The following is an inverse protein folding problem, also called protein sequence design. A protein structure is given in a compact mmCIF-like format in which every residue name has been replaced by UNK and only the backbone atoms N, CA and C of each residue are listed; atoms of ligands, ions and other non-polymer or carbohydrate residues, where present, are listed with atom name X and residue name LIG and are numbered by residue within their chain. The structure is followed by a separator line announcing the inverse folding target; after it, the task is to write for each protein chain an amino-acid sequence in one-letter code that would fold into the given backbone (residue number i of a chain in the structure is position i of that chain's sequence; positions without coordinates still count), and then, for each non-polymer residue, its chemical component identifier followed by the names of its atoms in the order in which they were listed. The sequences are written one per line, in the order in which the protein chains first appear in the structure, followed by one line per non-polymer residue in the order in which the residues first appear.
data_IF_594900819125
#
_entry.id   IF_594900819125
#
_cell.length_a   1.000
_cell.length_b   1.000
_cell.length_c   1.000
_cell.angle_alpha   90.00
_cell.angle_beta   90.00
_cell.angle_gamma   90.00
#
_symmetry.space_group_name_H-M   'P 1'
#
loop_
_entity.id
_entity.type
_entity.pdbx_description
1 polymer ?
#
# COMPACT_ATOMS: atom_id res chain seq x y z
N UNK A 1 15.68 3.09 -15.63
CA UNK A 1 15.37 3.37 -14.49
C UNK A 1 14.62 3.40 -13.92
N UNK A 2 14.70 2.82 -12.56
CA UNK A 2 13.94 2.68 -11.41
C UNK A 2 13.67 3.74 -11.35
N UNK A 3 12.46 4.59 -10.89
CA UNK A 3 11.81 5.66 -9.94
C UNK A 3 11.88 5.65 -8.80
N UNK A 4 13.20 6.70 -7.83
CA UNK A 4 13.30 6.51 -7.16
C UNK A 4 11.66 6.46 -6.01
N UNK A 5 11.56 6.24 -4.82
CA UNK A 5 10.67 6.32 -3.83
C UNK A 5 10.63 7.65 -3.46
N UNK A 6 9.09 8.23 -3.51
CA UNK A 6 8.66 9.55 -3.21
C UNK A 6 9.72 9.99 -1.98
N UNK A 7 9.76 11.37 -2.18
CA UNK A 7 10.11 12.10 -0.79
C UNK A 7 9.32 12.54 0.16
N UNK A 8 8.01 12.70 -0.46
CA UNK A 8 6.61 12.85 0.41
C UNK A 8 5.92 11.53 0.37
N UNK A 9 6.32 10.49 0.40
CA UNK A 9 5.29 9.33 0.39
C UNK A 9 5.61 8.66 2.38
N UNK A 10 4.34 8.71 2.52
CA UNK A 10 3.84 8.34 3.94
C UNK A 10 4.41 6.83 4.46
N UNK A 11 4.56 6.08 3.04
CA UNK A 11 4.87 4.10 3.61
C UNK A 11 6.15 4.07 2.10
N UNK A 12 6.54 2.94 2.96
CA UNK A 12 7.83 2.93 2.20
C UNK A 12 7.55 1.28 1.83
N UNK A 13 8.40 0.74 0.95
CA UNK A 13 8.30 -0.49 0.12
C UNK A 13 8.48 -1.56 1.10
N UNK A 14 7.61 -2.69 1.41
CA UNK A 14 7.72 -2.85 2.75
C UNK A 14 6.78 -3.17 3.91
N UNK A 15 6.39 -1.66 4.01
CA UNK A 15 5.85 -1.44 4.87
C UNK A 15 4.02 -2.40 4.89
N UNK A 16 3.27 -2.60 5.61
CA UNK A 16 2.33 -3.00 5.93
C UNK A 16 1.17 -2.29 5.83
N UNK A 17 0.22 -1.95 5.28
CA UNK A 17 -0.95 -1.26 5.22
C UNK A 17 -2.55 -1.79 4.68
N UNK A 18 -3.52 -0.63 5.61
CA UNK A 18 -4.64 -1.66 5.16
C UNK A 18 -5.31 -0.68 4.55
N UNK A 19 -6.21 -1.02 4.03
CA UNK A 19 -7.67 -0.02 3.07
C UNK A 19 -8.82 0.75 4.15
N UNK A 20 -8.75 2.04 4.36
CA UNK A 20 -10.03 1.91 5.83
C UNK A 20 -11.25 2.02 5.06
N UNK A 21 -12.19 1.66 6.31
CA UNK A 21 -13.46 1.79 5.51
C UNK A 21 -13.84 0.30 5.41
N UNK A 22 -15.20 -0.41 5.21
CA UNK A 22 -15.19 -1.78 5.37
C UNK A 22 -14.68 -2.71 4.85
N UNK A 23 -14.29 -2.49 3.62
CA UNK A 23 -13.54 -3.32 2.30
C UNK A 23 -12.58 -3.77 2.93
N UNK A 24 -12.18 -5.06 3.29
CA UNK A 24 -11.11 -5.80 3.70
C UNK A 24 -9.91 -6.28 2.66
N UNK A 25 -9.07 -5.21 2.57
CA UNK A 25 -7.42 -5.31 1.57
C UNK A 25 -6.32 -4.51 2.60
N UNK A 26 -5.42 -5.61 2.95
CA UNK A 26 -4.50 -5.52 3.65
C UNK A 26 -3.02 -6.13 3.59
N UNK A 27 -1.93 -5.72 3.34
CA UNK A 27 -0.49 -6.66 3.15
C UNK A 27 0.59 -5.44 3.06
N UNK A 28 1.45 -5.87 2.04
CA UNK A 28 2.68 -5.24 1.90
C UNK A 28 2.22 -3.94 1.00
N UNK A 29 2.92 -3.00 1.26
CA UNK A 29 3.30 -2.06 0.01
C UNK A 29 4.61 -2.75 -0.63
N UNK A 30 4.23 -2.89 -2.43
CA UNK A 30 5.03 -3.59 -3.05
C UNK A 30 5.24 -2.38 -4.34
N UNK A 31 4.87 -1.05 -4.08
CA UNK A 31 4.91 -0.55 -5.19
C UNK A 31 4.40 1.08 -5.29
N UNK A 32 4.46 2.07 -5.67
CA UNK A 32 3.20 3.16 -5.91
C UNK A 32 3.14 3.88 -7.30
N UNK A 33 2.61 5.04 -7.27
CA UNK A 33 1.75 5.08 -8.25
C UNK A 33 1.30 6.64 -8.13
N UNK A 34 1.57 7.44 -9.04
CA UNK A 34 0.87 9.19 -9.71
C UNK A 34 0.22 8.99 -10.99
N UNK A 35 -0.98 9.68 -10.77
CA UNK A 35 -1.93 10.47 -11.86
C UNK A 35 -2.37 11.63 -11.17
N UNK A 36 -3.30 12.38 -12.41
CA UNK A 36 -3.57 13.48 -12.33
C UNK A 36 -4.18 13.25 -11.21
N UNK A 37 -5.13 12.59 -11.07
CA UNK A 37 -6.37 11.97 -9.97
C UNK A 37 -5.81 12.10 -8.77
N UNK A 38 -4.78 11.23 -8.32
CA UNK A 38 -3.99 10.73 -7.61
C UNK A 38 -2.74 11.25 -7.27
N UNK A 39 -2.33 12.33 -6.87
CA UNK A 39 -1.39 12.63 -6.53
C UNK A 39 -0.04 11.50 -5.73
N UNK A 40 -0.78 10.67 -5.18
CA UNK A 40 0.05 9.73 -4.93
C UNK A 40 -0.75 8.31 -4.02
N UNK A 41 -0.40 7.23 -4.91
CA UNK A 41 -1.15 6.27 -4.26
C UNK A 41 0.23 4.85 -4.02
N UNK A 42 -0.56 3.85 -3.65
CA UNK A 42 0.05 2.71 -3.32
C UNK A 42 -0.55 1.40 -3.83
N UNK A 43 0.73 0.73 -4.30
CA UNK A 43 -0.02 -1.21 -4.65
C UNK A 43 0.36 -1.55 -3.35
N UNK A 44 -0.50 -2.17 -3.17
CA UNK A 44 -0.82 -3.39 -2.09
C UNK A 44 -0.39 -4.77 -2.57
N UNK A 45 0.06 -5.53 -1.60
CA UNK A 45 -0.16 -7.16 -2.01
C UNK A 45 -0.36 -7.29 -1.07
N UNK A 46 -1.85 -8.25 -1.40
CA UNK A 46 -2.81 -8.89 -0.18
C UNK A 46 -1.78 -9.96 0.68
N UNK A 47 -2.39 -9.69 1.94
CA UNK A 47 -1.70 -10.67 3.23
C UNK A 47 -1.97 -11.93 2.70
N UNK A 48 -3.22 -11.98 2.78
CA UNK A 48 -3.90 -13.20 2.77
C UNK A 48 -4.38 -14.02 1.46
N UNK A 49 -4.26 -13.16 -0.10
CA UNK A 49 -3.82 -13.89 -1.26
C UNK A 49 -2.14 -13.35 -2.09
N UNK A 50 -1.47 -14.05 -1.37
CA UNK A 50 -0.17 -13.75 -1.84
C UNK A 50 -0.11 -13.64 -3.70
N UNK A 51 0.59 -12.51 -4.08
CA UNK A 51 0.38 -12.07 -5.55
C UNK A 51 -0.75 -11.87 -6.11
N UNK A 52 -1.74 -11.40 -5.05
CA UNK A 52 -2.66 -10.63 -5.62
C UNK A 52 -2.57 -9.21 -5.25
N UNK A 53 -2.64 -8.17 -5.96
CA UNK A 53 -2.48 -6.93 -5.82
C UNK A 53 -3.31 -5.86 -6.26
N UNK A 54 -3.21 -5.61 -5.52
CA UNK A 54 -4.59 -3.69 -5.52
C UNK A 54 -4.08 -2.60 -5.50
N UNK A 55 -4.46 -1.04 -5.90
CA UNK A 55 -4.02 -0.04 -6.06
C UNK A 55 -4.96 1.13 -4.79
N UNK A 56 -4.66 2.16 -4.19
CA UNK A 56 -5.15 2.83 -3.58
C UNK A 56 -4.38 4.13 -3.39
N UNK A 57 -5.07 5.28 -3.20
CA UNK A 57 -4.43 6.82 -3.13
C UNK A 57 -4.49 6.25 -1.66
N UNK A 58 -3.06 7.25 -1.48
CA UNK A 58 -2.66 7.53 0.02
C UNK A 58 -3.70 8.15 1.04
N UNK A 59 -4.38 8.60 0.90
CA UNK A 59 -5.57 8.66 1.63
C UNK A 59 -6.71 7.45 1.97
N UNK A 60 -6.16 6.98 1.55
CA UNK A 60 -7.66 5.67 1.29
C UNK A 60 -7.27 4.67 2.18
N UNK A 61 -5.79 4.61 2.73
CA UNK A 61 -5.03 3.76 3.86
C UNK A 61 -4.34 4.26 5.01
N UNK A 62 -4.44 3.19 5.94
CA UNK A 62 -3.53 3.09 7.23
C UNK A 62 -2.75 2.12 7.53
N UNK A 63 -2.05 2.58 8.71
CA UNK A 63 -0.71 1.68 8.68
C UNK A 63 -1.63 0.60 9.56
N UNK A 64 -0.87 -0.68 9.13
CA UNK A 64 -1.53 -1.97 10.17
C UNK A 64 -0.13 -2.98 9.70
N UNK A 65 -0.47 -3.38 11.27
CA UNK A 65 0.48 -4.62 10.98
C UNK A 65 0.07 -6.16 11.27
N UNK A 66 0.74 -6.75 10.35
CA UNK A 66 0.18 -8.06 10.39
C UNK A 66 -0.11 -8.84 11.85
N UNK A 67 -0.61 -9.30 11.78
CA UNK A 67 -0.78 -10.73 13.50
C UNK A 67 1.00 -11.21 13.52
N UNK A 68 1.68 -11.25 14.90
CA UNK A 68 2.66 -12.21 14.86
C UNK A 68 2.39 -13.41 14.62
N UNK A 69 3.41 -13.70 13.97
CA UNK A 69 3.58 -15.35 13.53
C UNK A 69 4.28 -16.11 14.94
N UNK A 70 3.10 -16.45 15.82
CA UNK A 70 3.51 -17.00 16.60
C UNK A 70 4.44 -18.91 16.32
#
# INVERSE_FOLDING_TARGET
MLNPWPSDAKFQMGDYAAKKGRASWRGKIVGWYRTDLTNLGYAIESYFEPGSVQIYPETAIEMWMPPRSD
#
